data_IF_456848790317
#
_entry.id   IF_456848790317
#
_cell.length_a   1.000
_cell.length_b   1.000
_cell.length_c   1.000
_cell.angle_alpha   90.00
_cell.angle_beta   90.00
_cell.angle_gamma   90.00
#
_symmetry.space_group_name_H-M   'P 1'
#
loop_
_entity.id
_entity.type
_entity.pdbx_description
1 polymer ?
#
# COMPACT_ATOMS: atom_id res chain seq x y z
N UNK A 1 15.01 10.02 -0.97
CA UNK A 1 14.34 10.09 0.36
C UNK A 1 13.26 11.17 0.37
N UNK A 2 12.01 10.75 0.31
CA UNK A 2 10.89 11.68 0.30
C UNK A 2 9.61 10.99 0.80
N UNK A 3 8.54 11.77 0.90
CA UNK A 3 7.26 11.22 1.38
C UNK A 3 6.16 12.29 1.30
N UNK A 4 4.97 11.86 0.93
CA UNK A 4 3.83 12.77 0.83
C UNK A 4 3.09 12.87 2.16
N UNK A 5 2.71 14.09 2.53
CA UNK A 5 1.99 14.32 3.77
C UNK A 5 0.49 14.14 3.58
N UNK A 6 -0.06 13.07 4.17
CA UNK A 6 -1.48 12.79 4.06
C UNK A 6 -2.11 12.58 5.43
N UNK A 7 -3.17 13.33 5.72
CA UNK A 7 -3.85 13.23 7.00
C UNK A 7 -5.01 12.23 6.91
N UNK A 8 -5.18 11.44 7.98
CA UNK A 8 -6.23 10.45 8.03
C UNK A 8 -6.78 10.32 9.43
N UNK A 9 -7.97 9.72 9.55
CA UNK A 9 -8.62 9.53 10.83
C UNK A 9 -8.66 8.05 11.21
N UNK A 10 -8.38 7.76 12.47
CA UNK A 10 -8.39 6.38 12.96
C UNK A 10 -9.75 5.73 12.79
N UNK A 11 -9.76 4.53 12.23
CA UNK A 11 -11.02 3.81 12.02
C UNK A 11 -11.81 4.31 10.83
N UNK A 12 -11.26 5.27 10.11
CA UNK A 12 -11.93 5.83 8.94
C UNK A 12 -11.43 5.18 7.65
N UNK A 13 -12.36 4.80 6.74
CA UNK A 13 -12.00 4.17 5.47
C UNK A 13 -11.21 5.12 4.56
N UNK A 14 -10.22 4.57 3.86
CA UNK A 14 -9.39 5.38 2.96
C UNK A 14 -9.07 4.61 1.69
N UNK A 15 -9.13 5.31 0.55
CA UNK A 15 -8.85 4.69 -0.73
C UNK A 15 -7.76 5.47 -1.47
N UNK A 16 -6.83 4.72 -2.06
CA UNK A 16 -5.72 5.33 -2.79
C UNK A 16 -5.36 4.49 -4.02
N UNK A 17 -4.82 5.16 -5.04
CA UNK A 17 -4.42 4.48 -6.26
C UNK A 17 -2.90 4.40 -6.38
N UNK A 18 -2.39 3.17 -6.55
CA UNK A 18 -0.96 2.95 -6.66
C UNK A 18 -0.62 2.29 -8.00
N UNK A 19 -0.58 3.09 -9.06
CA UNK A 19 -0.27 2.58 -10.39
C UNK A 19 1.16 2.05 -10.45
N UNK A 20 1.59 1.63 -11.64
CA UNK A 20 2.92 1.10 -11.81
C UNK A 20 2.99 0.04 -12.89
N UNK A 21 2.00 -0.83 -12.92
CA UNK A 21 1.95 -1.90 -13.92
C UNK A 21 1.86 -1.33 -15.34
N UNK A 22 2.89 -1.57 -16.17
CA UNK A 22 2.91 -1.07 -17.56
C UNK A 22 1.69 -1.53 -18.35
N UNK A 23 1.74 -1.36 -19.66
CA UNK A 23 0.65 -1.75 -20.54
C UNK A 23 0.60 -3.27 -20.70
N UNK A 24 1.73 -3.92 -20.48
CA UNK A 24 1.83 -5.37 -20.62
C UNK A 24 0.91 -6.07 -19.61
N UNK A 25 0.65 -7.37 -19.80
CA UNK A 25 -0.21 -8.15 -18.91
C UNK A 25 0.17 -7.98 -17.44
N UNK A 26 -0.69 -8.43 -16.52
CA UNK A 26 -0.44 -8.32 -15.08
C UNK A 26 0.89 -8.94 -14.68
N UNK A 27 1.87 -8.10 -14.39
CA UNK A 27 3.19 -8.56 -13.99
C UNK A 27 3.29 -8.74 -12.48
N UNK A 28 4.47 -9.08 -12.00
CA UNK A 28 4.69 -9.29 -10.57
C UNK A 28 4.56 -7.98 -9.80
N UNK A 29 4.40 -8.07 -8.49
CA UNK A 29 4.26 -6.88 -7.65
C UNK A 29 4.60 -7.21 -6.20
N UNK A 30 5.25 -6.27 -5.52
CA UNK A 30 5.65 -6.46 -4.13
C UNK A 30 5.29 -5.23 -3.30
N UNK A 31 4.74 -5.46 -2.13
CA UNK A 31 4.34 -4.38 -1.23
C UNK A 31 5.37 -4.20 -0.11
N UNK A 32 5.77 -2.97 0.13
CA UNK A 32 6.75 -2.67 1.17
C UNK A 32 6.44 -1.32 1.82
N UNK A 33 6.64 -1.26 3.13
CA UNK A 33 6.39 -0.02 3.88
C UNK A 33 7.36 0.11 5.05
N UNK A 34 7.77 1.34 5.33
CA UNK A 34 8.71 1.61 6.42
C UNK A 34 8.00 2.29 7.58
N UNK A 35 8.11 1.70 8.76
CA UNK A 35 7.49 2.25 9.96
C UNK A 35 8.31 1.93 11.20
N UNK A 36 7.85 2.43 12.35
CA UNK A 36 8.56 2.18 13.60
C UNK A 36 8.64 0.71 13.93
N UNK A 37 7.50 0.04 13.93
CA UNK A 37 7.45 -1.39 14.24
C UNK A 37 7.13 -2.20 12.99
N UNK A 38 6.36 -1.62 12.09
CA UNK A 38 5.98 -2.28 10.85
C UNK A 38 5.18 -3.55 11.13
N UNK A 39 3.87 -3.48 10.90
CA UNK A 39 3.00 -4.62 11.13
C UNK A 39 1.92 -4.72 10.03
N UNK A 40 2.15 -4.01 8.93
CA UNK A 40 1.20 -4.02 7.82
C UNK A 40 1.85 -4.51 6.53
N UNK A 41 3.18 -4.52 6.50
CA UNK A 41 3.91 -4.96 5.31
C UNK A 41 3.50 -6.39 4.92
N UNK A 42 2.91 -6.52 3.74
CA UNK A 42 2.47 -7.83 3.25
C UNK A 42 2.91 -8.03 1.80
N UNK A 43 3.01 -9.28 1.38
CA UNK A 43 3.42 -9.61 0.03
C UNK A 43 2.20 -9.81 -0.88
N UNK A 44 2.03 -8.91 -1.84
CA UNK A 44 0.92 -8.99 -2.77
C UNK A 44 1.29 -9.76 -4.03
N UNK A 45 0.39 -10.65 -4.46
CA UNK A 45 0.62 -11.45 -5.65
C UNK A 45 -0.58 -11.38 -6.59
N UNK A 46 -0.33 -11.50 -7.91
CA UNK A 46 -1.40 -11.44 -8.92
C UNK A 46 -2.33 -12.66 -8.85
N UNK A 47 -1.92 -13.67 -8.09
CA UNK A 47 -2.73 -14.88 -7.95
C UNK A 47 -2.57 -15.47 -6.55
N UNK A 48 -3.22 -14.84 -5.56
CA UNK A 48 -3.15 -15.31 -4.20
C UNK A 48 -3.32 -14.19 -3.18
N UNK A 49 -3.59 -14.57 -1.94
CA UNK A 49 -3.77 -13.58 -0.89
C UNK A 49 -3.19 -14.02 0.43
N UNK A 50 -3.07 -13.07 1.36
CA UNK A 50 -2.52 -13.39 2.66
C UNK A 50 -3.32 -12.78 3.81
N UNK A 51 -2.67 -12.45 4.94
CA UNK A 51 -3.34 -11.86 6.09
C UNK A 51 -3.79 -10.42 5.83
N UNK A 52 -2.88 -9.62 5.26
CA UNK A 52 -3.20 -8.23 4.96
C UNK A 52 -4.38 -8.12 4.00
N UNK A 53 -4.66 -9.20 3.29
CA UNK A 53 -5.77 -9.22 2.33
C UNK A 53 -7.08 -8.88 3.03
N UNK A 54 -7.20 -9.31 4.29
CA UNK A 54 -8.41 -9.05 5.07
C UNK A 54 -8.41 -7.63 5.63
N UNK A 55 -7.22 -7.07 5.78
CA UNK A 55 -7.07 -5.71 6.29
C UNK A 55 -7.23 -4.68 5.18
N UNK A 56 -6.82 -5.05 3.98
CA UNK A 56 -6.91 -4.16 2.82
C UNK A 56 -6.78 -4.94 1.52
N UNK A 57 -7.54 -4.53 0.51
CA UNK A 57 -7.51 -5.20 -0.79
C UNK A 57 -7.14 -4.22 -1.90
N UNK A 58 -6.78 -4.77 -3.06
CA UNK A 58 -6.40 -3.95 -4.21
C UNK A 58 -7.44 -4.04 -5.31
N UNK A 59 -7.90 -2.89 -5.77
CA UNK A 59 -8.91 -2.83 -6.82
C UNK A 59 -8.31 -3.24 -8.17
N UNK A 60 -9.14 -3.81 -9.06
CA UNK A 60 -8.69 -4.25 -10.39
C UNK A 60 -7.90 -3.17 -11.13
N UNK A 61 -8.15 -1.91 -10.79
CA UNK A 61 -7.46 -0.80 -11.41
C UNK A 61 -6.12 -0.51 -10.73
N UNK A 62 -5.74 -1.36 -9.78
CA UNK A 62 -4.49 -1.17 -9.09
C UNK A 62 -4.59 -0.14 -7.98
N UNK A 63 -5.70 -0.19 -7.23
CA UNK A 63 -5.92 0.76 -6.14
C UNK A 63 -5.79 0.06 -4.80
N UNK A 64 -6.14 0.79 -3.74
CA UNK A 64 -6.07 0.23 -2.39
C UNK A 64 -7.13 0.86 -1.50
N UNK A 65 -7.93 0.01 -0.86
CA UNK A 65 -8.99 0.47 0.03
C UNK A 65 -8.91 -0.24 1.38
N UNK A 66 -9.03 0.53 2.45
CA UNK A 66 -8.98 -0.02 3.80
C UNK A 66 -10.31 0.20 4.53
N UNK A 67 -10.91 -0.86 5.10
CA UNK A 67 -12.19 -0.77 5.82
C UNK A 67 -12.13 0.27 6.93
N UNK A 68 -10.97 0.41 7.56
CA UNK A 68 -10.80 1.38 8.64
C UNK A 68 -9.33 1.55 8.99
N UNK A 69 -8.76 2.68 8.56
CA UNK A 69 -7.36 2.97 8.83
C UNK A 69 -7.14 3.39 10.28
N UNK A 70 -6.38 2.59 11.02
CA UNK A 70 -6.12 2.90 12.42
C UNK A 70 -4.67 3.26 12.68
N UNK A 71 -4.26 3.15 13.93
CA UNK A 71 -2.88 3.46 14.31
C UNK A 71 -1.89 2.49 13.67
N UNK A 72 -2.33 1.24 13.51
CA UNK A 72 -1.49 0.22 12.90
C UNK A 72 -1.20 0.55 11.44
N UNK A 73 -2.14 1.22 10.79
CA UNK A 73 -1.99 1.60 9.39
C UNK A 73 -1.05 2.79 9.25
N UNK A 74 -0.82 3.52 10.35
CA UNK A 74 0.05 4.70 10.33
C UNK A 74 1.40 4.36 9.70
N UNK A 75 2.26 5.37 9.60
CA UNK A 75 3.57 5.16 9.02
C UNK A 75 3.62 5.62 7.58
N UNK A 76 4.50 5.01 6.80
CA UNK A 76 4.66 5.37 5.40
C UNK A 76 4.53 4.13 4.50
N UNK A 77 3.70 4.24 3.46
CA UNK A 77 3.50 3.14 2.54
C UNK A 77 4.35 3.34 1.27
N UNK A 78 4.73 2.22 0.65
CA UNK A 78 5.54 2.27 -0.55
C UNK A 78 5.16 1.17 -1.53
N UNK A 79 5.16 1.49 -2.82
CA UNK A 79 4.83 0.53 -3.86
C UNK A 79 6.08 0.09 -4.61
N UNK A 80 6.04 -1.12 -5.18
CA UNK A 80 7.18 -1.64 -5.92
C UNK A 80 6.73 -2.75 -6.88
N UNK A 81 7.46 -2.87 -7.99
CA UNK A 81 7.15 -3.88 -8.99
C UNK A 81 8.41 -4.61 -9.43
N UNK A 82 8.24 -5.80 -10.02
CA UNK A 82 9.37 -6.59 -10.47
C UNK A 82 9.15 -7.10 -11.89
N UNK A 83 9.95 -6.59 -12.83
CA UNK A 83 9.84 -7.00 -14.22
C UNK A 83 10.89 -8.06 -14.56
N UNK A 84 10.98 -8.40 -15.84
CA UNK A 84 11.95 -9.39 -16.30
C UNK A 84 13.38 -8.88 -16.13
N UNK A 85 13.55 -7.57 -16.23
CA UNK A 85 14.87 -6.96 -16.08
C UNK A 85 15.11 -6.51 -14.64
N UNK A 86 14.03 -6.31 -13.90
CA UNK A 86 14.14 -5.88 -12.52
C UNK A 86 13.73 -4.43 -12.32
N UNK A 87 12.62 -4.05 -12.94
CA UNK A 87 12.11 -2.68 -12.83
C UNK A 87 11.21 -2.53 -11.62
N UNK A 88 11.52 -1.55 -10.78
CA UNK A 88 10.74 -1.29 -9.58
C UNK A 88 10.27 0.16 -9.54
N UNK A 89 9.12 0.39 -8.94
CA UNK A 89 8.55 1.73 -8.83
C UNK A 89 8.85 2.33 -7.46
N UNK A 90 9.36 3.56 -7.45
CA UNK A 90 9.69 4.25 -6.20
C UNK A 90 8.62 5.28 -5.85
N UNK A 91 8.06 5.15 -4.67
CA UNK A 91 7.02 6.07 -4.20
C UNK A 91 6.71 5.82 -2.73
N UNK A 92 6.81 6.88 -1.92
CA UNK A 92 6.54 6.77 -0.49
C UNK A 92 5.47 7.77 -0.06
N UNK A 93 4.42 7.27 0.58
CA UNK A 93 3.33 8.12 1.04
C UNK A 93 3.26 8.14 2.57
N UNK A 94 3.32 9.32 3.15
CA UNK A 94 3.27 9.47 4.60
C UNK A 94 1.82 9.54 5.07
N UNK A 95 1.44 8.60 5.94
CA UNK A 95 0.09 8.56 6.47
C UNK A 95 0.08 8.61 7.99
N UNK A 96 -0.79 9.45 8.54
CA UNK A 96 -0.90 9.60 9.99
C UNK A 96 -2.35 9.71 10.42
N UNK A 97 -2.66 9.15 11.58
CA UNK A 97 -4.03 9.17 12.10
C UNK A 97 -4.23 10.34 13.07
N UNK A 98 -5.49 10.70 13.29
CA UNK A 98 -5.81 11.81 14.19
C UNK A 98 -5.14 11.63 15.55
N UNK A 99 -5.71 10.77 16.38
CA UNK A 99 -5.17 10.53 17.72
C UNK A 99 -3.98 9.57 17.65
N UNK A 100 -2.85 9.99 18.20
CA UNK A 100 -1.65 9.17 18.21
C UNK A 100 -1.25 8.80 19.64
N UNK A 101 -0.38 7.79 19.80
CA UNK A 101 0.08 7.34 21.11
C UNK A 101 1.00 8.36 21.79
#
# INVERSE_FOLDING_TARGET
AMAQNITARIGEPLVLKCKGAPKKPPQRLEWKLNTGRTEAWKVLSPQGGGPWDSVARVLPNGSLFLPAVGIQDEGIFRCQAMNRNGKETKSNYRVRVYQIP
#
